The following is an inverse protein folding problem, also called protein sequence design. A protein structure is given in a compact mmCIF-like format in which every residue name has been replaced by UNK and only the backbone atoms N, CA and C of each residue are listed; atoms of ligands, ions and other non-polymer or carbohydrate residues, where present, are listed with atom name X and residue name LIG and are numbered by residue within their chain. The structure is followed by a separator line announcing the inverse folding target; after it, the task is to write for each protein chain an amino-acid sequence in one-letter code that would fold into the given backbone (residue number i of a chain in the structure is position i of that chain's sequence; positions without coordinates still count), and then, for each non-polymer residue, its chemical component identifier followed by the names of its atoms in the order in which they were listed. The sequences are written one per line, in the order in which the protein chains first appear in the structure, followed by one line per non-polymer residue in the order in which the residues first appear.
data_IF_022003083312
#
_entry.id   IF_022003083312
#
_cell.length_a   1.000
_cell.length_b   1.000
_cell.length_c   1.000
_cell.angle_alpha   90.00
_cell.angle_beta   90.00
_cell.angle_gamma   90.00
#
_symmetry.space_group_name_H-M   'P 1'
#
loop_
_entity.id
_entity.type
_entity.pdbx_description
1 polymer ?
#
# COMPACT_ATOMS: atom_id res chain seq x y z
N UNK A 1 9.43 -5.64 -30.52
CA UNK A 1 8.74 -6.01 -29.64
C UNK A 1 8.78 -6.35 -28.06
N UNK A 2 9.28 -5.59 -27.34
CA UNK A 2 9.72 -5.45 -25.90
C UNK A 2 9.28 -4.51 -24.64
N UNK A 3 9.36 -2.84 -25.40
CA UNK A 3 8.90 -2.13 -24.56
C UNK A 3 7.67 -2.04 -24.14
N UNK A 4 6.78 -2.81 -24.91
CA UNK A 4 5.08 -2.87 -24.45
C UNK A 4 5.34 -4.01 -23.51
N UNK A 5 5.80 -5.20 -23.45
CA UNK A 5 5.70 -6.12 -22.47
C UNK A 5 6.21 -5.63 -21.12
N UNK A 6 7.46 -4.82 -20.95
CA UNK A 6 8.14 -4.88 -19.70
C UNK A 6 7.03 -3.56 -19.20
N UNK A 7 6.35 -2.70 -19.74
CA UNK A 7 5.59 -1.71 -19.35
C UNK A 7 4.25 -2.64 -18.69
N UNK A 8 3.54 -3.38 -19.28
CA UNK A 8 2.63 -4.19 -18.82
C UNK A 8 3.20 -5.01 -17.53
N UNK A 9 4.12 -5.86 -17.52
CA UNK A 9 4.30 -6.55 -16.52
C UNK A 9 4.57 -5.59 -15.34
N UNK A 10 5.17 -4.20 -15.28
CA UNK A 10 5.27 -3.46 -14.44
C UNK A 10 3.86 -2.85 -14.14
N UNK A 11 2.80 -2.16 -14.82
CA UNK A 11 1.43 -1.97 -14.17
C UNK A 11 0.25 -3.42 -13.62
N UNK A 12 0.90 -4.22 -14.08
CA UNK A 12 0.45 -5.31 -13.15
C UNK A 12 0.71 -5.74 -11.88
N UNK A 13 2.47 -5.07 -11.84
CA UNK A 13 2.84 -5.46 -10.32
C UNK A 13 2.41 -4.29 -9.51
N UNK A 14 2.07 -2.93 -10.10
CA UNK A 14 1.42 -1.78 -9.36
C UNK A 14 0.14 -2.24 -8.93
N UNK A 15 -0.64 -2.42 -9.77
CA UNK A 15 -1.83 -3.55 -9.34
C UNK A 15 -2.18 -3.95 -8.33
N UNK A 16 -1.29 -5.51 -8.42
CA UNK A 16 -1.47 -6.05 -7.40
C UNK A 16 -1.02 -5.46 -6.17
N UNK A 17 0.07 -4.79 -6.29
CA UNK A 17 0.44 -4.08 -4.90
C UNK A 17 -0.85 -3.19 -4.33
N UNK A 18 -1.20 -2.52 -5.20
CA UNK A 18 -2.30 -1.73 -4.85
C UNK A 18 -3.73 -2.80 -4.19
N UNK A 19 -4.13 -3.92 -4.79
CA UNK A 19 -5.27 -4.63 -4.69
C UNK A 19 -4.91 -5.36 -3.32
N UNK A 20 -3.62 -5.62 -3.33
CA UNK A 20 -3.32 -6.64 -2.02
C UNK A 20 -3.22 -5.80 -0.63
N UNK A 21 -2.92 -4.38 -1.03
CA UNK A 21 -2.67 -3.86 -0.08
C UNK A 21 -4.30 -3.34 0.76
N UNK A 22 -5.02 -3.26 -0.05
CA UNK A 22 -6.77 -2.75 0.02
C UNK A 22 -7.48 -3.52 0.65
N UNK A 23 -7.07 -5.29 0.59
CA UNK A 23 -7.74 -6.26 1.03
C UNK A 23 -7.32 -6.46 2.62
N UNK A 24 -5.83 -6.01 2.88
CA UNK A 24 -5.91 -5.83 4.33
C UNK A 24 -5.81 -4.26 4.98
N UNK A 25 -5.69 -3.30 4.70
CA UNK A 25 -5.73 -1.81 5.43
C UNK A 25 -6.54 -0.74 4.48
N UNK A 26 -6.85 -1.25 3.77
CA UNK A 26 -7.43 0.01 2.29
C UNK A 26 -7.58 1.79 3.29
N UNK A 27 -6.22 1.86 1.91
CA UNK A 27 -5.47 3.12 2.11
C UNK A 27 -6.33 4.49 1.99
N UNK A 28 -7.58 4.72 1.66
CA UNK A 28 -8.73 5.58 1.86
C UNK A 28 -9.49 5.53 2.59
N UNK A 29 -9.73 4.74 3.64
CA UNK A 29 -10.33 4.02 4.59
C UNK A 29 -9.50 4.33 5.93
N UNK A 30 -8.23 3.99 5.92
CA UNK A 30 -6.83 4.36 6.58
C UNK A 30 -6.75 6.03 6.82
N UNK A 31 -6.48 6.45 5.81
CA UNK A 31 -6.92 8.13 6.17
C UNK A 31 -7.62 8.63 6.49
N UNK A 32 -8.92 8.24 5.81
CA UNK A 32 -10.29 9.12 6.72
C UNK A 32 -10.27 8.74 8.50
N UNK A 33 -10.62 7.79 8.76
CA UNK A 33 -10.35 7.16 10.44
C UNK A 33 -9.27 8.08 11.25
N UNK A 34 -8.25 7.71 10.66
CA UNK A 34 -7.07 8.83 10.81
C UNK A 34 -7.42 10.46 11.12
N UNK A 35 -7.79 10.90 9.71
CA UNK A 35 -7.75 12.25 10.11
C UNK A 35 -9.64 12.65 10.97
N UNK A 36 -10.45 11.66 11.48
CA UNK A 36 -11.73 11.74 11.77
C UNK A 36 -11.69 11.41 13.50
N UNK A 37 -10.05 10.80 13.53
CA UNK A 37 -9.65 10.39 15.35
C UNK A 37 -10.35 9.38 15.65
N UNK A 38 -10.50 8.85 14.92
CA UNK A 38 -11.46 7.20 15.56
C UNK A 38 -10.87 6.19 15.90
N UNK A 39 -9.54 6.29 15.74
CA UNK A 39 -8.15 5.36 15.66
C UNK A 39 -7.86 6.03 17.01
N UNK A 40 -6.92 5.14 17.94
CA UNK A 40 -6.66 5.45 19.08
C UNK A 40 -4.75 5.86 18.85
N UNK A 41 -4.65 7.01 19.54
CA UNK A 41 -3.50 7.88 18.85
C UNK A 41 -2.13 7.03 18.76
N UNK A 42 -2.10 5.97 18.90
CA UNK A 42 -0.78 4.75 18.42
C UNK A 42 -0.93 3.98 17.26
N UNK A 43 -2.51 3.66 17.22
CA UNK A 43 -2.65 3.43 16.09
C UNK A 43 -3.03 4.36 14.75
N UNK A 44 -3.42 5.18 15.26
CA UNK A 44 -3.11 6.54 14.00
C UNK A 44 -1.92 6.96 13.63
N UNK A 45 -0.92 6.73 14.83
CA UNK A 45 0.58 7.00 14.25
C UNK A 45 1.05 5.52 13.11
N UNK A 46 0.88 4.48 13.28
CA UNK A 46 1.19 3.23 12.89
C UNK A 46 0.77 3.59 11.21
N UNK A 47 -0.72 3.69 11.56
CA UNK A 47 -1.33 3.86 10.71
C UNK A 47 -1.04 5.03 9.30
N UNK A 48 -1.06 6.00 9.74
CA UNK A 48 -0.08 6.87 9.03
C UNK A 48 1.32 6.45 8.54
N UNK A 49 2.14 5.84 9.07
CA UNK A 49 3.55 5.35 8.92
C UNK A 49 3.06 4.64 7.76
N UNK A 50 2.32 3.66 7.75
CA UNK A 50 2.26 2.47 6.82
C UNK A 50 1.27 3.26 5.72
N UNK A 51 0.88 3.68 5.79
CA UNK A 51 0.34 4.75 4.63
C UNK A 51 1.37 5.96 4.02
N UNK A 52 2.50 5.95 4.67
CA UNK A 52 3.29 6.94 4.03
C UNK A 52 4.49 6.21 3.68
N UNK A 53 4.91 4.36 3.76
CA UNK A 53 5.29 3.50 3.17
C UNK A 53 4.85 2.95 1.79
N UNK A 54 3.68 2.87 2.12
CA UNK A 54 2.48 2.56 0.76
C UNK A 54 2.79 3.88 -0.57
N UNK A 55 2.85 5.14 -0.40
CA UNK A 55 2.74 6.16 -1.00
C UNK A 55 4.25 6.35 -1.44
N UNK A 56 4.98 6.23 -0.22
CA UNK A 56 6.55 6.30 -1.11
C UNK A 56 6.56 4.96 -2.24
N UNK A 57 6.43 3.53 -1.60
CA UNK A 57 6.65 2.25 -3.12
C UNK A 57 5.88 2.94 -3.83
N UNK A 58 4.77 3.18 -4.16
CA UNK A 58 3.73 3.42 -5.22
C UNK A 58 4.38 4.71 -6.04
N UNK A 59 4.93 5.79 -5.54
CA UNK A 59 5.68 6.79 -6.27
C UNK A 59 7.06 6.55 -6.67
N UNK A 60 7.95 5.39 -6.01
CA UNK A 60 8.86 4.31 -6.55
C UNK A 60 8.73 3.68 -7.49
N UNK A 61 7.42 3.18 -7.88
CA UNK A 61 7.09 2.24 -8.87
C UNK A 61 6.55 3.24 -10.00
N UNK A 62 6.23 4.59 -9.71
CA UNK A 62 5.37 5.03 -10.94
C UNK A 62 6.53 6.02 -11.63
N UNK A 63 7.55 6.65 -10.71
CA UNK A 63 8.92 7.19 -11.23
C UNK A 63 9.83 6.10 -12.00
N UNK A 64 10.07 5.30 -11.47
CA UNK A 64 10.35 4.03 -12.40
C UNK A 64 9.90 3.48 -13.48
N UNK A 65 8.45 3.81 -13.53
CA UNK A 65 7.89 3.91 -14.76
C UNK A 65 8.43 4.96 -15.59
N UNK A 66 8.65 6.10 -15.29
CA UNK A 66 9.28 6.73 -16.65
C UNK A 66 10.31 6.82 -16.92
N UNK A 67 11.35 6.03 -16.34
CA UNK A 67 12.77 6.09 -16.21
C UNK A 67 13.13 4.31 -16.92
N UNK A 68 13.24 3.97 -17.97
CA UNK A 68 14.11 3.03 -18.75
C UNK A 68 14.69 2.01 -17.44
N UNK A 69 14.98 1.77 -16.30
CA UNK A 69 15.51 1.30 -15.20
C UNK A 69 14.50 0.18 -14.74
N UNK A 70 15.13 -1.50 -14.88
CA UNK A 70 14.39 -2.16 -14.03
C UNK A 70 14.24 -2.59 -12.56
N UNK A 71 15.49 -1.82 -12.05
CA UNK A 71 15.12 -1.99 -10.75
C UNK A 71 14.94 -1.67 -9.76
N UNK A 72 14.36 -0.50 -9.27
CA UNK A 72 14.43 0.51 -8.28
C UNK A 72 13.30 -0.07 -7.42
N UNK A 73 12.54 -1.28 -6.80
CA UNK A 73 11.41 -1.84 -6.16
C UNK A 73 11.63 -3.00 -5.81
N UNK A 74 11.99 -3.69 -4.78
CA UNK A 74 12.31 -4.96 -4.51
C UNK A 74 10.75 -5.23 -4.10
N UNK A 75 10.49 -6.76 -4.83
CA UNK A 75 9.34 -7.35 -4.52
C UNK A 75 9.25 -7.59 -3.07
N UNK A 76 10.28 -7.90 -2.36
CA UNK A 76 10.76 -7.73 -0.58
C UNK A 76 10.02 -6.62 -0.24
N UNK A 77 10.78 -5.31 -0.44
CA UNK A 77 10.29 -3.93 0.10
C UNK A 77 8.51 -4.18 0.23
N UNK A 78 7.78 -4.86 -1.15
CA UNK A 78 6.70 -4.25 -1.52
C UNK A 78 6.13 -5.49 -0.59
N UNK A 79 6.63 -6.74 -0.36
CA UNK A 79 6.18 -7.83 0.62
C UNK A 79 5.94 -7.65 2.22
N UNK A 80 7.35 -6.72 2.38
CA UNK A 80 7.34 -6.56 3.57
C UNK A 80 6.45 -5.40 3.75
N UNK A 81 6.10 -4.18 3.40
CA UNK A 81 4.59 -3.34 3.39
C UNK A 81 2.94 -3.92 3.79
N UNK A 82 3.19 -5.18 2.92
CA UNK A 82 1.74 -6.40 2.75
C UNK A 82 2.29 -6.51 4.11
N UNK A 83 2.79 -7.35 4.24
CA UNK A 83 2.66 -8.01 6.06
C UNK A 83 2.65 -7.10 7.02
N UNK A 84 3.27 -6.09 7.29
CA UNK A 84 2.91 -4.83 7.97
C UNK A 84 1.48 -4.01 7.68
N UNK A 85 0.92 -4.16 7.03
CA UNK A 85 -0.46 -4.00 6.70
C UNK A 85 -1.60 -5.16 7.19
N UNK A 86 -0.68 -6.29 7.29
CA UNK A 86 -1.89 -7.36 7.41
C UNK A 86 -1.88 -7.74 9.17
N UNK A 87 -0.63 -7.15 9.73
CA UNK A 87 -0.37 -7.67 10.72
C UNK A 87 -0.66 -6.39 11.74
N UNK A 88 -0.90 -4.58 11.28
CA UNK A 88 -1.90 -3.55 11.72
C UNK A 88 -3.22 -4.01 11.91
N UNK A 89 -3.53 -4.45 10.26
CA UNK A 89 -5.18 -5.51 10.01
C UNK A 89 -5.37 -6.17 11.80
N UNK A 90 -5.39 -7.43 11.70
CA UNK A 90 -5.34 -8.39 12.84
C UNK A 90 -4.37 -7.60 14.32
N UNK A 91 -3.97 -6.54 14.71
CA UNK A 91 -3.27 -6.06 16.02
C UNK A 91 -4.24 -5.09 16.19
N UNK A 92 -4.82 -4.57 15.23
CA UNK A 92 -5.89 -3.19 15.23
C UNK A 92 -7.41 -3.82 15.34
N UNK A 93 -7.23 -4.64 15.09
CA UNK A 93 -9.25 -5.30 14.97
C UNK A 93 -9.61 -4.46 13.54
N UNK A 94 -8.71 -3.53 12.88
CA UNK A 94 -9.21 -3.19 11.52
C UNK A 94 -9.64 -4.65 10.52
N UNK A 95 -11.07 -4.06 10.23
CA UNK A 95 -11.58 -5.37 9.11
C UNK A 95 -11.95 -4.33 8.17
N UNK A 96 -11.46 -4.76 6.85
CA UNK A 96 -11.99 -4.31 6.06
C UNK A 96 -13.57 -4.77 5.61
N UNK A 97 -14.36 -3.95 6.54
CA UNK A 97 -15.94 -4.29 6.42
C UNK A 97 -16.58 -3.73 7.75
N UNK A 98 -15.83 -2.92 8.71
CA UNK A 98 -17.11 -2.71 9.62
C UNK A 98 -17.15 -1.36 9.59
N UNK A 99 -17.70 -0.80 8.52
CA UNK A 99 -18.64 0.38 8.58
C UNK A 99 -20.06 -0.20 9.17
N UNK A 100 -20.78 0.09 10.46
CA UNK A 100 -21.88 0.27 10.47
C UNK A 100 -22.84 1.28 9.87
N UNK A 101 -23.89 0.63 8.87
CA UNK A 101 -24.41 1.46 7.59
C UNK A 101 -25.33 2.65 7.78
#
# INVERSE_FOLDING_TARGET
MGEESITQARYEKIGRFIVAFQRHADPERLRASGAAAELAPDLAERAASLIRRYDEALDALQRNSAQTMPDSVDDDQLNAILADAEAFARESGWTHGDAPG
#
